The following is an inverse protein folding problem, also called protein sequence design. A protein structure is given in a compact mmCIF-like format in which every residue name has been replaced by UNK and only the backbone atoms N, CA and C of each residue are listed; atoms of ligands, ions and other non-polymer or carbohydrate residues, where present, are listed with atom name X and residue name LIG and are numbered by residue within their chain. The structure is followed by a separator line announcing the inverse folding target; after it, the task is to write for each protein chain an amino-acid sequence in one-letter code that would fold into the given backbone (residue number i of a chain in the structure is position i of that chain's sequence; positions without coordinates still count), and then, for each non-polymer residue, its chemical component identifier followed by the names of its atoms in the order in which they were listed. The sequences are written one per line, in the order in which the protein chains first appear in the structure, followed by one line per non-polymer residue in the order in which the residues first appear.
data_IF_804308328427
#
_entry.id   IF_804308328427
#
_cell.length_a   1.000
_cell.length_b   1.000
_cell.length_c   1.000
_cell.angle_alpha   90.00
_cell.angle_beta   90.00
_cell.angle_gamma   90.00
#
_symmetry.space_group_name_H-M   'P 1'
#
loop_
_entity.id
_entity.type
_entity.pdbx_description
1 polymer ?
#
# COMPACT_ATOMS: atom_id res chain seq x y z
N UNK A 1 -67.85 7.17 44.37
CA UNK A 1 -66.83 6.59 44.76
C UNK A 1 -66.13 6.38 43.27
N UNK A 2 -65.15 7.21 42.98
CA UNK A 2 -64.61 7.77 41.64
C UNK A 2 -64.33 7.21 40.36
N UNK A 3 -64.85 7.26 39.13
CA UNK A 3 -64.37 6.70 37.98
C UNK A 3 -63.48 7.52 36.85
N UNK A 4 -62.02 6.67 37.14
CA UNK A 4 -60.74 7.33 36.43
C UNK A 4 -61.53 7.85 35.07
N UNK A 5 -61.04 9.10 34.44
CA UNK A 5 -61.58 9.35 33.26
C UNK A 5 -60.87 8.77 31.88
N UNK A 6 -60.80 8.22 30.96
CA UNK A 6 -60.03 8.09 29.78
C UNK A 6 -58.55 8.63 29.36
N UNK A 7 -57.92 8.21 29.58
CA UNK A 7 -56.46 8.83 28.53
C UNK A 7 -56.97 9.29 27.25
N UNK A 8 -56.38 10.77 26.83
CA UNK A 8 -57.36 11.05 25.21
C UNK A 8 -55.99 10.40 24.56
N UNK A 9 -55.76 9.91 23.22
CA UNK A 9 -55.31 9.15 22.20
C UNK A 9 -54.27 10.39 22.06
N UNK A 10 -54.81 11.51 21.81
CA UNK A 10 -53.79 13.05 21.88
C UNK A 10 -52.26 12.54 23.11
N UNK A 11 -52.89 12.04 23.96
CA UNK A 11 -51.39 12.00 24.60
C UNK A 11 -50.41 11.16 24.53
N UNK A 12 -51.13 10.07 24.11
CA UNK A 12 -50.01 9.01 23.83
C UNK A 12 -49.29 8.86 22.22
N UNK A 13 -49.97 9.72 21.37
CA UNK A 13 -49.31 9.93 21.05
C UNK A 13 -48.38 11.55 20.23
N UNK A 14 -48.34 12.11 21.55
CA UNK A 14 -47.30 12.89 21.40
C UNK A 14 -46.01 12.46 22.24
N UNK A 15 -46.08 11.12 23.14
CA UNK A 15 -45.09 10.22 23.63
C UNK A 15 -44.62 9.86 23.16
N UNK A 16 -45.10 9.41 21.61
CA UNK A 16 -44.79 8.56 20.45
C UNK A 16 -44.22 9.47 19.86
N UNK A 17 -44.16 10.19 19.56
CA UNK A 17 -43.34 11.33 18.49
C UNK A 17 -42.00 11.83 19.11
N UNK A 18 -42.29 12.07 20.60
CA UNK A 18 -41.30 12.48 21.23
C UNK A 18 -40.10 11.27 21.56
N UNK A 19 -40.67 9.86 21.43
CA UNK A 19 -39.69 9.28 21.67
C UNK A 19 -38.83 8.71 19.92
N UNK A 20 -39.59 9.16 19.16
CA UNK A 20 -39.09 9.17 18.08
C UNK A 20 -38.31 10.28 17.17
N UNK A 21 -38.10 11.29 18.30
CA UNK A 21 -37.41 12.31 17.69
C UNK A 21 -35.88 12.45 18.50
N UNK A 22 -36.19 11.53 19.92
CA UNK A 22 -34.58 10.82 20.40
C UNK A 22 -34.19 10.01 20.14
N UNK A 23 -34.26 10.13 18.46
CA UNK A 23 -33.42 8.57 18.33
C UNK A 23 -32.57 8.90 17.19
N UNK A 24 -32.27 10.43 16.43
CA UNK A 24 -32.15 10.67 15.67
C UNK A 24 -30.53 11.53 15.79
N UNK A 25 -30.07 11.22 16.88
CA UNK A 25 -28.69 12.13 17.29
C UNK A 25 -27.82 10.96 18.68
N UNK A 26 -27.38 9.82 17.04
CA UNK A 26 -26.28 9.13 17.43
C UNK A 26 -24.81 10.04 17.65
N UNK A 27 -24.04 9.64 18.81
CA UNK A 27 -22.99 10.60 18.76
C UNK A 27 -22.16 10.82 17.18
N UNK A 28 -22.01 11.81 16.93
CA UNK A 28 -21.02 12.28 15.83
C UNK A 28 -20.21 11.93 16.55
N UNK A 29 -19.10 11.30 16.13
CA UNK A 29 -17.65 10.61 16.51
C UNK A 29 -17.19 12.11 15.71
N UNK A 30 -16.66 13.18 16.50
CA UNK A 30 -16.04 14.25 15.76
C UNK A 30 -14.49 13.49 15.45
N UNK A 31 -15.14 14.41 14.04
CA UNK A 31 -13.55 13.71 13.22
C UNK A 31 -12.36 13.85 13.76
N UNK A 32 -11.80 12.50 13.89
CA UNK A 32 -10.81 12.43 14.51
C UNK A 32 -9.72 13.45 13.99
N UNK A 33 -9.37 15.36 14.84
CA UNK A 33 -8.31 15.72 14.27
C UNK A 33 -7.16 15.11 14.04
N UNK A 34 -7.04 15.18 12.93
CA UNK A 34 -5.11 14.57 12.66
C UNK A 34 -4.42 15.11 13.66
N UNK A 35 -3.18 14.35 14.09
CA UNK A 35 -2.04 15.10 14.50
C UNK A 35 -1.71 16.49 14.21
N UNK A 36 -1.35 17.62 14.50
CA UNK A 36 -1.14 18.62 14.28
C UNK A 36 0.12 18.31 13.25
N UNK A 37 -0.38 18.60 11.30
CA UNK A 37 0.90 18.85 11.02
C UNK A 37 0.68 17.15 9.84
N UNK A 38 0.00 16.17 10.29
CA UNK A 38 -0.19 15.18 8.98
C UNK A 38 -1.64 15.75 7.95
N UNK A 39 -0.84 16.20 6.63
CA UNK A 39 -1.99 16.22 5.79
C UNK A 39 -2.37 14.98 4.82
N UNK A 40 -1.76 14.04 4.61
CA UNK A 40 -1.87 12.80 4.09
C UNK A 40 -2.05 11.60 4.96
N UNK A 41 -3.16 10.90 4.57
CA UNK A 41 -2.95 9.80 5.44
C UNK A 41 -3.29 8.27 4.18
N UNK A 42 -2.10 7.43 3.73
CA UNK A 42 -2.04 6.78 2.93
C UNK A 42 -2.02 5.39 3.46
N UNK A 43 -2.94 4.57 2.96
CA UNK A 43 -3.10 2.92 3.29
C UNK A 43 -1.60 2.22 2.69
N UNK A 44 -1.12 1.20 3.04
CA UNK A 44 -0.36 0.27 2.10
C UNK A 44 -0.65 -0.83 2.38
N UNK A 45 -1.17 -1.53 0.99
CA UNK A 45 -1.48 -3.06 1.28
C UNK A 45 -0.32 -3.85 1.13
N UNK A 46 0.94 -4.51 1.96
CA UNK A 46 1.93 -5.51 1.72
C UNK A 46 1.90 -6.62 2.85
N UNK A 47 3.09 -6.86 2.89
CA UNK A 47 3.54 -8.00 3.51
C UNK A 47 4.57 -6.70 5.22
N UNK A 48 4.03 -7.19 6.61
CA UNK A 48 4.50 -5.88 7.63
C UNK A 48 5.40 -7.17 8.48
N UNK A 49 6.57 -6.55 8.69
CA UNK A 49 6.90 -8.27 9.75
C UNK A 49 6.18 -7.78 10.89
N UNK A 50 6.45 -8.29 12.24
CA UNK A 50 5.56 -7.73 13.48
C UNK A 50 6.66 -7.15 13.68
N UNK A 51 6.20 -5.31 14.56
CA UNK A 51 6.59 -4.76 15.24
C UNK A 51 7.17 -5.21 17.02
N UNK A 52 6.46 -6.33 17.09
CA UNK A 52 6.50 -6.39 18.56
C UNK A 52 6.98 -8.16 18.35
N UNK A 53 7.49 -8.59 17.16
CA UNK A 53 8.06 -9.81 17.00
C UNK A 53 9.83 -9.78 17.79
N UNK A 54 10.04 -10.52 18.87
CA UNK A 54 11.36 -10.70 18.88
C UNK A 54 12.11 -11.02 17.47
N UNK A 55 13.05 -10.65 17.27
CA UNK A 55 14.60 -11.19 17.02
C UNK A 55 14.59 -12.94 17.18
N UNK A 56 13.73 -13.69 17.65
CA UNK A 56 13.45 -14.97 17.85
C UNK A 56 12.70 -15.76 16.62
N UNK A 57 12.98 -15.27 15.79
CA UNK A 57 12.01 -15.91 14.27
C UNK A 57 13.06 -16.64 13.83
N UNK A 58 12.73 -17.73 13.37
CA UNK A 58 13.79 -18.49 12.99
C UNK A 58 14.14 -18.04 11.37
N UNK A 59 15.57 -18.29 10.86
CA UNK A 59 16.00 -18.11 9.48
C UNK A 59 15.10 -18.58 8.28
N UNK A 60 14.60 -20.00 8.61
CA UNK A 60 13.63 -20.43 7.82
C UNK A 60 12.39 -20.12 7.53
N UNK A 61 11.78 -19.17 8.52
CA UNK A 61 10.83 -18.68 8.71
C UNK A 61 10.48 -17.34 7.61
N UNK A 62 11.66 -16.63 8.34
CA UNK A 62 12.34 -15.06 8.14
C UNK A 62 12.24 -15.21 6.26
N UNK A 63 12.72 -16.62 5.84
CA UNK A 63 13.11 -16.63 4.44
C UNK A 63 11.86 -17.20 3.64
N UNK A 64 11.40 -17.80 4.64
CA UNK A 64 9.81 -18.50 3.60
C UNK A 64 9.09 -17.68 3.95
N UNK A 65 8.84 -16.10 4.50
CA UNK A 65 7.95 -15.13 4.45
C UNK A 65 8.48 -13.64 3.50
N UNK A 66 9.64 -13.87 2.83
CA UNK A 66 9.92 -13.05 2.53
C UNK A 66 10.80 -11.58 2.44
N UNK A 67 10.95 -12.30 4.28
CA UNK A 67 11.74 -10.86 4.85
C UNK A 67 13.64 -10.57 4.09
N UNK A 68 14.14 -9.49 4.57
CA UNK A 68 15.14 -8.69 3.93
C UNK A 68 16.48 -9.24 4.09
N UNK A 69 17.35 -9.48 3.51
CA UNK A 69 18.69 -9.71 3.73
C UNK A 69 18.93 -8.01 3.60
N UNK A 70 19.86 -7.12 4.52
CA UNK A 70 19.52 -5.54 4.64
C UNK A 70 21.35 -5.32 4.38
N UNK A 71 22.72 -6.47 4.82
CA UNK A 71 23.67 -6.11 5.02
C UNK A 71 24.47 -7.29 4.26
N UNK A 72 23.71 -8.33 3.36
CA UNK A 72 24.34 -8.86 2.31
C UNK A 72 24.95 -10.44 3.42
N UNK A 73 24.93 -10.44 4.02
CA UNK A 73 25.46 -11.90 4.95
C UNK A 73 24.67 -13.47 4.82
N UNK A 74 23.85 -12.95 4.02
CA UNK A 74 22.68 -14.01 4.19
C UNK A 74 21.90 -14.58 5.05
N UNK A 75 21.89 -13.82 6.06
CA UNK A 75 20.74 -13.94 7.26
C UNK A 75 19.64 -12.54 7.15
N UNK A 76 18.42 -13.06 6.74
CA UNK A 76 17.50 -12.25 6.92
C UNK A 76 17.04 -11.89 8.38
N UNK A 77 17.13 -10.04 8.16
CA UNK A 77 16.26 -9.67 8.87
C UNK A 77 14.76 -9.01 9.52
N UNK A 78 14.00 -8.74 10.07
CA UNK A 78 12.52 -9.10 10.78
C UNK A 78 12.49 -7.43 9.91
N UNK A 79 12.72 -7.48 8.47
CA UNK A 79 12.10 -6.40 7.56
C UNK A 79 11.85 -6.64 7.01
N UNK A 80 10.20 -6.14 6.36
CA UNK A 80 9.60 -7.19 5.17
C UNK A 80 9.41 -6.10 4.37
N UNK A 81 8.93 -6.76 2.92
CA UNK A 81 8.35 -5.75 1.64
C UNK A 81 7.65 -4.21 2.23
N UNK A 82 7.05 -4.62 2.68
CA UNK A 82 6.01 -3.32 3.30
C UNK A 82 6.27 -2.38 4.24
N UNK A 83 7.54 -2.89 5.35
CA UNK A 83 8.55 -2.02 5.75
C UNK A 83 8.49 -0.99 4.73
N UNK A 84 9.46 -1.82 3.92
CA UNK A 84 10.21 -0.73 2.89
C UNK A 84 9.30 0.39 2.07
N UNK A 85 8.05 -0.47 1.99
CA UNK A 85 7.50 0.67 1.27
C UNK A 85 6.84 1.33 1.95
N UNK A 86 6.93 1.48 3.50
CA UNK A 86 6.31 2.55 4.31
C UNK A 86 7.10 3.70 4.27
N UNK A 87 8.26 3.15 4.36
CA UNK A 87 9.52 3.87 4.41
C UNK A 87 10.03 5.13 2.98
N UNK A 88 10.06 4.29 1.70
CA UNK A 88 10.01 5.32 0.60
C UNK A 88 9.00 5.78 0.69
N UNK A 89 7.83 5.64 0.56
CA UNK A 89 6.22 7.02 0.32
C UNK A 89 6.43 7.48 1.24
N UNK A 90 7.07 7.65 2.51
CA UNK A 90 7.29 8.71 4.17
C UNK A 90 7.78 9.58 3.51
N UNK A 91 6.94 10.88 3.91
CA UNK A 91 7.78 12.17 3.86
C UNK A 91 6.53 13.17 5.16
N UNK A 92 7.17 14.15 5.41
CA UNK A 92 6.86 15.46 6.09
C UNK A 92 5.47 15.50 6.43
N UNK A 93 4.45 15.42 7.04
CA UNK A 93 2.93 15.62 7.11
C UNK A 93 2.52 14.51 6.42
N UNK A 94 3.04 13.17 6.01
CA UNK A 94 2.17 12.31 5.73
C UNK A 94 2.40 10.71 6.99
N UNK A 95 0.95 10.60 6.71
CA UNK A 95 1.15 9.16 7.93
C UNK A 95 0.12 7.41 7.38
N UNK A 96 1.41 6.92 6.88
CA UNK A 96 1.24 5.63 7.01
C UNK A 96 0.61 4.81 7.49
N UNK A 97 -0.63 3.90 7.14
CA UNK A 97 -1.69 3.00 7.66
C UNK A 97 -1.66 1.53 7.17
N UNK A 98 -0.71 0.73 7.94
CA UNK A 98 -0.46 -0.47 7.22
C UNK A 98 -1.71 -1.57 7.28
N UNK A 99 -1.81 -2.07 6.16
CA UNK A 99 -2.75 -3.24 5.63
C UNK A 99 -2.41 -4.35 5.31
N UNK A 100 -2.09 -5.13 6.71
CA UNK A 100 -1.63 -6.67 6.12
C UNK A 100 -1.79 -7.28 5.61
N UNK A 101 -1.28 -8.08 4.36
CA UNK A 101 -1.33 -9.19 3.58
C UNK A 101 -0.38 -10.25 3.96
N UNK A 102 -1.04 -11.44 4.14
CA UNK A 102 -0.37 -12.66 3.99
C UNK A 102 0.53 -13.26 2.95
N UNK A 103 1.61 -13.56 3.29
CA UNK A 103 2.43 -14.30 2.08
C UNK A 103 2.11 -15.61 1.92
N UNK A 104 1.08 -15.79 1.10
CA UNK A 104 0.96 -17.18 1.19
C UNK A 104 -0.42 -17.34 -0.03
N UNK A 105 -0.87 -18.43 -0.20
CA UNK A 105 -1.78 -19.38 -1.02
C UNK A 105 -3.18 -18.53 -0.91
N UNK A 106 -3.26 -17.52 0.49
CA UNK A 106 -4.57 -16.94 0.64
C UNK A 106 -4.12 -15.33 0.07
N UNK A 107 -2.89 -15.06 -0.37
CA UNK A 107 -2.65 -13.36 -0.41
C UNK A 107 -3.83 -12.34 -1.28
N UNK A 108 -4.66 -13.24 -2.00
CA UNK A 108 -5.10 -12.59 -3.16
C UNK A 108 -7.20 -11.97 -2.00
N UNK A 109 -6.88 -13.18 -1.10
CA UNK A 109 -8.70 -13.46 -0.67
C UNK A 109 -8.06 -12.46 0.50
N UNK A 110 -6.69 -11.83 0.92
CA UNK A 110 -6.62 -10.97 2.16
C UNK A 110 -6.27 -9.72 1.48
N UNK A 111 -5.65 -9.35 0.42
CA UNK A 111 -5.67 -8.41 -0.39
C UNK A 111 -7.26 -7.75 -0.64
N UNK A 112 -8.21 -8.46 -0.58
CA UNK A 112 -9.52 -8.23 -1.18
C UNK A 112 -10.59 -7.81 0.27
N UNK A 113 -9.82 -9.04 1.15
CA UNK A 113 -10.47 -7.99 2.35
C UNK A 113 -9.83 -6.55 2.95
N UNK A 114 -8.52 -6.57 2.71
CA UNK A 114 -8.27 -4.89 3.17
C UNK A 114 -8.49 -3.81 2.32
N UNK A 115 -9.02 -4.08 0.77
CA UNK A 115 -9.69 -3.46 0.23
C UNK A 115 -10.86 -3.03 0.97
N UNK A 116 -11.33 -4.50 1.27
CA UNK A 116 -12.97 -3.75 1.63
C UNK A 116 -12.92 -2.99 2.89
N UNK A 117 -11.94 -3.24 3.74
CA UNK A 117 -11.85 -2.38 4.98
C UNK A 117 -11.10 -1.26 4.98
N UNK A 118 -10.55 -0.74 3.95
CA UNK A 118 -10.27 0.66 3.71
C UNK A 118 -11.79 1.21 3.09
N UNK A 119 -12.41 0.71 2.29
CA UNK A 119 -13.79 1.87 1.90
C UNK A 119 -14.47 1.37 2.97
N UNK A 120 -14.57 0.60 3.82
CA UNK A 120 -15.41 0.51 5.20
C UNK A 120 -15.24 1.57 6.11
N UNK A 121 -13.79 1.85 5.82
CA UNK A 121 -12.80 2.85 6.91
C UNK A 121 -13.65 3.95 6.41
N UNK A 122 -13.58 4.59 5.33
CA UNK A 122 -13.79 6.00 4.71
C UNK A 122 -15.24 6.26 4.37
N UNK A 123 -15.76 5.11 4.51
CA UNK A 123 -17.73 4.97 4.56
C UNK A 123 -17.78 5.71 6.08
N UNK A 124 -16.95 5.20 7.01
CA UNK A 124 -17.17 5.54 8.32
C UNK A 124 -16.39 7.04 8.92
N UNK A 125 -16.36 7.61 7.29
CA UNK A 125 -15.21 8.72 7.40
C UNK A 125 -14.18 8.94 8.45
N UNK A 126 -13.05 7.77 7.88
CA UNK A 126 -12.01 7.72 8.37
C UNK A 126 -11.46 8.51 6.97
N UNK A 127 -10.63 8.95 7.17
CA UNK A 127 -9.66 10.08 5.91
C UNK A 127 -8.89 8.98 5.60
N UNK A 128 -8.70 8.56 4.20
CA UNK A 128 -7.76 7.70 3.54
C UNK A 128 -7.71 8.79 2.11
N UNK A 129 -6.26 9.33 1.66
CA UNK A 129 -6.43 9.88 1.00
C UNK A 129 -5.50 9.47 -0.20
N UNK A 130 -4.61 8.25 0.09
CA UNK A 130 -3.77 7.09 -0.93
C UNK A 130 -4.25 6.03 -0.80
N UNK A 131 -4.15 5.15 -1.48
CA UNK A 131 -3.76 3.62 -1.40
C UNK A 131 -2.17 3.16 -2.24
N UNK A 132 -1.06 2.79 -1.46
CA UNK A 132 -0.01 2.30 -2.28
C UNK A 132 -0.16 0.83 -2.40
N UNK A 133 -0.22 0.09 -3.70
CA UNK A 133 -0.56 -1.48 -3.91
C UNK A 133 0.67 -1.80 -4.22
N UNK A 134 1.66 -2.53 -3.76
CA UNK A 134 3.19 -3.08 -4.62
C UNK A 134 2.93 -4.55 -4.35
N UNK A 135 1.40 -5.10 -5.17
CA UNK A 135 1.46 -6.58 -5.30
C UNK A 135 1.29 -6.47 -6.77
N UNK A 136 2.08 -7.74 -7.36
CA UNK A 136 2.26 -8.21 -8.74
C UNK A 136 1.08 -9.53 -8.90
N UNK A 137 0.22 -9.31 -9.68
CA UNK A 137 -0.44 -11.15 -10.40
C UNK A 137 -0.44 -10.69 -12.21
N UNK A 138 1.09 -11.29 -12.61
CA UNK A 138 1.63 -11.22 -14.09
C UNK A 138 0.38 -11.70 -14.75
N UNK A 139 0.45 -11.31 -16.04
CA UNK A 139 0.45 -12.12 -17.05
C UNK A 139 0.58 -11.98 -18.32
N UNK A 140 0.73 -12.80 -19.17
CA UNK A 140 1.38 -12.50 -20.47
C UNK A 140 0.58 -11.97 -21.27
N UNK A 141 1.22 -10.67 -21.58
CA UNK A 141 0.55 -9.97 -23.19
C UNK A 141 -0.17 -10.78 -24.22
N UNK A 142 0.47 -11.59 -24.51
CA UNK A 142 -0.07 -12.18 -25.55
C UNK A 142 -1.60 -13.08 -25.34
N UNK A 143 -1.54 -13.28 -23.88
CA UNK A 143 -2.98 -13.61 -23.12
C UNK A 143 -4.50 -12.76 -23.67
N UNK A 144 -3.58 -11.58 -23.65
CA UNK A 144 -4.60 -10.09 -24.05
C UNK A 144 -4.64 -10.01 -25.42
N UNK A 145 -3.36 -10.00 -25.85
CA UNK A 145 -3.16 -8.90 -26.98
C UNK A 145 -2.03 -9.14 -27.85
N UNK A 146 -2.10 -9.28 -28.93
CA UNK A 146 -0.20 -9.55 -29.46
C UNK A 146 0.81 -8.37 -29.37
N UNK A 147 0.15 -6.87 -29.33
CA UNK A 147 1.07 -5.90 -28.28
C UNK A 147 -0.30 -5.30 -27.40
N UNK A 148 0.61 -4.55 -26.90
CA UNK A 148 -0.53 -3.41 -26.24
C UNK A 148 -0.36 -1.97 -26.48
N UNK A 149 -1.38 -1.45 -27.00
CA UNK A 149 -1.54 -0.08 -26.99
C UNK A 149 -2.25 0.81 -26.19
N UNK A 150 -2.28 1.94 -25.71
CA UNK A 150 -2.89 3.04 -24.94
C UNK A 150 -4.36 3.19 -25.26
N UNK A 151 -4.64 3.08 -26.78
CA UNK A 151 -5.48 3.28 -27.37
C UNK A 151 -7.02 2.56 -26.91
N UNK A 152 -6.33 0.99 -27.02
CA UNK A 152 -7.13 -0.17 -26.66
C UNK A 152 -7.29 -0.75 -24.98
N UNK A 153 -7.00 0.42 -23.72
CA UNK A 153 -6.61 0.34 -23.12
C UNK A 153 -7.94 -0.48 -22.21
N UNK A 154 -9.08 0.40 -22.47
CA UNK A 154 -10.90 0.39 -22.76
C UNK A 154 -10.86 -1.21 -22.46
N UNK A 155 -10.51 -1.88 -24.37
CA UNK A 155 -10.47 -3.02 -24.83
C UNK A 155 -9.82 -3.87 -23.75
N UNK A 156 -8.78 -3.92 -23.53
CA UNK A 156 -8.26 -4.87 -22.47
C UNK A 156 -8.33 -4.77 -21.21
N UNK A 157 -9.40 -3.54 -19.99
CA UNK A 157 -10.32 -3.57 -19.51
C UNK A 157 -11.62 -4.51 -19.60
N UNK A 158 -11.94 -4.40 -20.91
CA UNK A 158 -13.20 -5.12 -20.75
C UNK A 158 -12.94 -6.68 -20.36
N UNK A 159 -11.61 -7.35 -21.39
CA UNK A 159 -11.29 -8.69 -21.49
C UNK A 159 -10.81 -9.44 -20.26
N UNK A 160 -10.17 -8.49 -19.54
CA UNK A 160 -10.18 -8.56 -17.73
C UNK A 160 -11.24 -9.40 -16.87
N UNK A 161 -12.52 -8.10 -17.23
CA UNK A 161 -13.46 -8.02 -16.76
C UNK A 161 -14.01 -9.49 -17.50
N UNK A 162 -14.01 -9.73 -18.30
CA UNK A 162 -14.99 -11.12 -19.15
C UNK A 162 -14.13 -12.27 -18.27
N UNK A 163 -12.84 -12.23 -18.28
CA UNK A 163 -12.36 -12.97 -17.52
C UNK A 163 -12.71 -13.57 -16.14
N UNK A 164 -12.76 -12.34 -15.33
CA UNK A 164 -12.88 -12.37 -14.09
C UNK A 164 -14.93 -12.75 -13.95
N UNK A 165 -15.55 -13.21 -15.22
CA UNK A 165 -16.87 -13.20 -14.72
C UNK A 165 -16.89 -15.10 -15.22
N UNK A 166 -16.28 -15.30 -16.34
CA UNK A 166 -16.60 -17.23 -17.01
C UNK A 166 -15.26 -18.11 -16.45
N UNK A 167 -14.28 -17.39 -15.61
CA UNK A 167 -12.91 -18.51 -15.21
C UNK A 167 -12.50 -17.96 -13.79
N UNK A 168 -12.81 -18.85 -13.28
CA UNK A 168 -12.79 -19.39 -11.56
C UNK A 168 -11.59 -18.61 -10.86
N UNK A 169 -10.48 -19.14 -11.61
CA UNK A 169 -8.95 -18.36 -11.09
C UNK A 169 -8.80 -17.03 -11.27
N UNK A 170 -9.38 -16.21 -11.94
CA UNK A 170 -10.01 -14.72 -12.20
C UNK A 170 -10.72 -14.00 -11.84
N UNK A 171 -11.28 -14.51 -10.82
CA UNK A 171 -12.40 -14.25 -9.83
C UNK A 171 -12.29 -13.05 -9.26
N UNK A 172 -10.74 -13.77 -8.34
CA UNK A 172 -9.94 -13.14 -7.09
C UNK A 172 -9.62 -11.69 -7.85
N UNK A 173 -8.62 -11.77 -9.14
CA UNK A 173 -8.36 -10.68 -9.34
C UNK A 173 -9.54 -9.70 -10.09
N UNK A 174 -10.41 -10.11 -11.09
CA UNK A 174 -11.05 -8.92 -11.19
C UNK A 174 -12.00 -8.76 -9.80
N UNK A 175 -12.06 -9.16 -8.72
CA UNK A 175 -12.41 -8.42 -7.58
C UNK A 175 -11.78 -7.58 -7.22
N UNK A 176 -10.45 -7.77 -6.96
CA UNK A 176 -9.21 -6.99 -6.44
C UNK A 176 -9.34 -5.54 -7.35
N UNK A 177 -9.48 -5.81 -8.57
CA UNK A 177 -9.45 -5.25 -9.79
C UNK A 177 -10.73 -3.93 -9.40
N UNK A 178 -11.68 -4.60 -9.41
CA UNK A 178 -12.84 -3.71 -9.02
C UNK A 178 -13.04 -2.81 -7.75
N UNK A 179 -12.57 -3.13 -6.21
CA UNK A 179 -11.90 -2.67 -5.73
C UNK A 179 -11.09 -1.24 -5.46
N UNK A 180 -10.14 -1.27 -6.57
CA UNK A 180 -9.47 -0.54 -6.54
C UNK A 180 -9.91 0.68 -7.59
N UNK A 181 -10.18 -0.22 -8.93
CA UNK A 181 -11.78 0.89 -9.16
C UNK A 181 -12.44 1.60 -8.58
N UNK A 182 -12.91 1.49 -7.89
CA UNK A 182 -14.10 1.81 -6.58
C UNK A 182 -13.46 2.86 -5.61
N UNK A 183 -12.23 2.46 -5.15
CA UNK A 183 -11.57 3.63 -4.13
C UNK A 183 -10.29 4.33 -5.38
N UNK A 184 -10.52 4.38 -6.31
CA UNK A 184 -10.13 5.80 -7.53
C UNK A 184 -11.47 6.41 -7.71
N UNK A 185 -12.17 5.51 -8.19
CA UNK A 185 -13.61 6.42 -8.63
C UNK A 185 -14.32 7.03 -7.33
N UNK A 186 -13.83 7.24 -5.78
CA UNK A 186 -13.88 7.74 -4.70
C UNK A 186 -13.38 8.92 -4.32
N UNK A 187 -12.51 9.30 -5.51
CA UNK A 187 -11.60 10.21 -5.20
C UNK A 187 -10.18 10.00 -4.38
N UNK A 188 -9.46 8.80 -4.02
CA UNK A 188 -8.77 8.18 -3.63
C UNK A 188 -7.35 7.83 -4.87
N UNK A 189 -6.00 8.44 -4.29
CA UNK A 189 -5.16 8.33 -5.07
C UNK A 189 -4.43 6.92 -5.30
N UNK A 190 -5.04 6.00 -5.67
CA UNK A 190 -4.71 4.41 -6.32
C UNK A 190 -3.45 4.44 -7.02
N UNK A 191 -1.97 3.96 -6.37
CA UNK A 191 -0.85 3.84 -7.29
C UNK A 191 -0.63 2.20 -7.22
N UNK A 192 -0.26 1.73 -7.83
CA UNK A 192 -0.22 0.59 -8.31
C UNK A 192 1.25 0.00 -9.06
N UNK A 193 1.95 -0.74 -9.18
CA UNK A 193 3.44 -1.27 -9.88
C UNK A 193 3.53 -1.93 -11.07
N UNK A 194 3.53 -1.44 -11.84
CA UNK A 194 3.71 -2.29 -13.17
C UNK A 194 4.50 -3.86 -13.42
N UNK A 195 4.82 -4.27 -12.71
CA UNK A 195 5.57 -5.56 -12.13
C UNK A 195 7.38 -6.25 -12.48
N UNK A 196 7.38 -6.79 -11.85
CA UNK A 196 8.39 -7.18 -12.04
C UNK A 196 9.12 -8.72 -12.93
N UNK A 197 8.43 -8.87 -13.69
CA UNK A 197 8.17 -10.24 -14.84
C UNK A 197 9.02 -9.82 -16.25
N UNK A 198 9.56 -8.72 -16.56
CA UNK A 198 10.27 -8.43 -17.85
C UNK A 198 8.57 -8.43 -18.83
N UNK A 199 9.45 -7.75 -20.29
CA UNK A 199 8.44 -6.87 -20.75
C UNK A 199 7.81 -7.77 -21.26
N UNK A 200 7.58 -9.04 -21.51
CA UNK A 200 6.39 -10.19 -22.06
C UNK A 200 5.28 -10.01 -20.96
N UNK A 201 5.28 -9.48 -20.22
CA UNK A 201 4.18 -9.48 -19.08
C UNK A 201 3.65 -8.05 -18.62
N UNK A 202 2.20 -8.44 -18.21
CA UNK A 202 1.93 -7.43 -17.70
C UNK A 202 1.14 -7.52 -15.93
N UNK A 203 1.87 -6.52 -15.13
CA UNK A 203 0.63 -6.63 -14.14
C UNK A 203 -0.81 -6.13 -14.04
N UNK A 204 -1.15 -7.61 -14.01
CA UNK A 204 -2.89 -7.55 -14.22
C UNK A 204 -3.85 -6.18 -14.07
N UNK A 205 -3.65 -5.87 -12.41
CA UNK A 205 -3.45 -4.90 -11.81
C UNK A 205 -3.31 -3.83 -12.45
N UNK A 206 -2.67 -3.27 -13.53
CA UNK A 206 -2.55 -2.11 -14.73
C UNK A 206 -3.24 -1.98 -15.06
N UNK A 207 -4.63 -2.76 -15.40
CA UNK A 207 -6.35 -2.56 -16.49
C UNK A 207 -6.95 -2.00 -15.40
N UNK A 208 -6.91 -1.84 -14.38
CA UNK A 208 -7.73 -1.01 -12.91
C UNK A 208 -7.64 0.45 -13.29
N UNK A 209 -8.83 0.89 -13.69
CA UNK A 209 -9.57 2.26 -14.21
C UNK A 209 -9.23 3.35 -13.09
N UNK A 210 -8.52 4.50 -13.28
CA UNK A 210 -8.00 5.50 -12.04
C UNK A 210 -6.98 5.16 -11.66
N UNK A 211 -6.53 3.84 -11.59
CA UNK A 211 -4.89 3.03 -10.69
C UNK A 211 -4.32 4.20 -11.81
N UNK A 212 -2.95 4.69 -10.86
CA UNK A 212 -1.92 5.17 -11.61
C UNK A 212 -1.30 3.85 -11.44
N UNK A 213 -0.45 3.59 -12.66
CA UNK A 213 0.59 2.40 -12.86
C UNK A 213 2.00 3.01 -13.08
N UNK A 214 3.05 2.76 -12.42
CA UNK A 214 3.99 2.84 -12.38
C UNK A 214 4.95 2.63 -12.49
N UNK A 215 6.23 2.49 -13.19
CA UNK A 215 7.10 1.68 -14.02
C UNK A 215 8.57 2.63 -13.57
N UNK A 216 9.70 1.48 -13.52
CA UNK A 216 11.10 1.60 -13.05
C UNK A 216 11.58 2.74 -13.93
N UNK A 217 12.26 3.68 -13.49
CA UNK A 217 12.40 4.74 -14.18
C UNK A 217 14.46 4.04 -14.44
N UNK A 218 14.76 3.59 -14.20
CA UNK A 218 16.30 2.87 -14.25
C UNK A 218 16.55 2.26 -15.82
N UNK A 219 17.22 2.28 -16.48
CA UNK A 219 17.60 1.11 -17.64
C UNK A 219 17.16 -0.13 -16.98
N UNK A 220 16.64 -1.47 -17.93
CA UNK A 220 16.94 -2.73 -17.40
C UNK A 220 17.84 -3.15 -18.87
N UNK A 221 19.15 -3.19 -18.86
CA UNK A 221 19.95 -3.65 -19.30
C UNK A 221 19.70 -5.24 -20.19
N UNK A 222 18.95 -5.67 -19.55
CA UNK A 222 19.09 -7.15 -19.69
C UNK A 222 17.85 -7.78 -20.30
N UNK A 223 16.51 -6.76 -20.07
CA UNK A 223 15.35 -6.70 -20.30
C UNK A 223 14.43 -7.81 -19.43
N UNK A 224 14.85 -8.46 -18.49
CA UNK A 224 14.54 -9.18 -17.82
C UNK A 224 14.01 -9.29 -16.75
N UNK A 225 13.87 -7.92 -15.97
CA UNK A 225 13.45 -7.77 -14.28
C UNK A 225 12.37 -6.74 -14.61
N UNK A 226 12.19 -5.60 -15.26
CA UNK A 226 11.36 -4.51 -15.44
C UNK A 226 10.00 -4.37 -16.76
N UNK A 227 8.97 -4.51 -16.38
CA UNK A 227 7.48 -4.72 -16.95
C UNK A 227 8.52 -3.48 -17.22
N UNK A 228 8.18 -3.53 -18.67
CA UNK A 228 7.94 -2.22 -19.97
C UNK A 228 7.25 -1.96 -20.61
N UNK A 229 5.78 -1.31 -20.62
CA UNK A 229 4.77 -2.02 -21.87
C UNK A 229 4.18 -0.09 -21.81
N UNK A 230 3.40 0.00 -22.56
CA UNK A 230 2.74 1.42 -23.02
C UNK A 230 1.50 1.82 -22.15
N UNK A 231 1.32 1.26 -21.39
CA UNK A 231 0.14 1.75 -20.16
C UNK A 231 0.30 1.84 -18.84
N UNK A 232 1.58 2.13 -18.93
CA UNK A 232 2.34 2.86 -17.58
C UNK A 232 2.23 4.42 -18.25
N UNK A 233 1.61 4.72 -16.77
CA UNK A 233 1.49 5.91 -16.46
C UNK A 233 2.39 6.87 -16.55
N UNK A 234 3.25 6.80 -15.16
CA UNK A 234 4.44 7.20 -14.75
C UNK A 234 5.93 6.54 -14.76
N UNK A 235 7.05 6.79 -14.40
CA UNK A 235 7.88 6.54 -14.19
C UNK A 235 8.73 6.73 -12.62
N UNK A 236 9.48 6.21 -11.81
CA UNK A 236 9.92 6.64 -11.10
C UNK A 236 11.27 5.96 -10.67
N UNK A 237 12.24 6.39 -9.37
CA UNK A 237 13.55 5.51 -9.07
C UNK A 237 13.10 4.39 -8.47
N UNK A 238 13.84 3.23 -8.49
CA UNK A 238 12.84 2.21 -8.50
C UNK A 238 14.32 1.48 -7.96
N UNK A 239 15.64 2.03 -8.46
CA UNK A 239 16.83 1.00 -7.69
C UNK A 239 17.39 2.20 -6.10
N UNK A 240 17.96 1.25 -4.90
CA UNK A 240 18.91 2.22 -4.33
C UNK A 240 19.43 1.33 -3.75
N UNK A 241 20.75 1.94 -3.71
CA UNK A 241 22.02 1.68 -2.78
C UNK A 241 22.11 1.57 -0.99
N UNK A 242 21.93 0.48 -0.72
CA UNK A 242 21.77 0.63 0.90
C UNK A 242 23.36 0.96 0.96
N UNK A 243 23.10 1.92 1.68
CA UNK A 243 24.45 2.68 2.60
C UNK A 243 25.08 2.68 4.08
N UNK A 244 25.65 2.35 4.17
CA UNK A 244 26.24 3.03 5.81
C UNK A 244 26.35 4.27 6.00
N UNK A 245 25.74 4.83 7.32
CA UNK A 245 26.29 6.33 7.61
C UNK A 245 26.57 6.44 8.80
N UNK A 246 27.08 7.47 9.27
CA UNK A 246 27.05 7.69 10.75
C UNK A 246 25.87 8.55 11.02
N UNK A 247 25.65 8.34 12.53
CA UNK A 247 24.34 8.95 13.01
C UNK A 247 24.85 10.67 13.63
N UNK A 248 24.17 11.38 13.07
CA UNK A 248 24.76 12.93 13.43
C UNK A 248 25.24 13.47 14.85
N UNK A 249 24.12 12.80 15.85
CA UNK A 249 24.63 12.91 17.19
C UNK A 249 24.75 11.92 18.27
N UNK A 250 25.03 11.10 17.52
CA UNK A 250 26.03 10.62 18.78
C UNK A 250 26.71 9.34 17.82
N UNK A 251 27.43 8.68 18.76
CA UNK A 251 28.37 7.54 18.31
C UNK A 251 27.92 6.15 17.77
N UNK A 252 27.36 6.19 16.42
CA UNK A 252 26.77 4.76 16.00
C UNK A 252 27.01 4.97 14.32
N UNK A 253 25.91 3.89 13.93
CA UNK A 253 25.41 3.84 12.50
C UNK A 253 24.54 3.27 11.94
N UNK A 254 24.01 3.27 10.93
CA UNK A 254 22.81 3.08 10.35
C UNK A 254 23.18 2.86 9.33
N UNK A 255 21.85 2.06 8.30
CA UNK A 255 21.47 2.05 6.51
C UNK A 255 21.10 3.23 6.41
N UNK A 256 21.09 3.98 5.57
CA UNK A 256 20.69 4.99 4.92
C UNK A 256 20.02 3.94 3.71
N UNK A 257 18.79 4.17 2.91
CA UNK A 257 18.15 2.96 2.06
C UNK A 257 17.34 4.07 1.03
N UNK A 258 17.03 4.83 1.44
CA UNK A 258 16.32 5.93 0.87
C UNK A 258 17.35 6.88 -0.13
N UNK A 259 18.56 7.41 0.28
CA UNK A 259 19.43 8.30 -0.19
C UNK A 259 19.92 9.57 -0.37
N UNK A 260 18.92 9.93 1.32
CA UNK A 260 19.09 11.10 1.41
C UNK A 260 19.80 11.66 2.80
N UNK A 261 20.96 10.27 2.89
CA UNK A 261 22.22 10.73 3.40
C UNK A 261 21.36 11.22 4.96
N UNK A 262 20.07 10.30 6.12
CA UNK A 262 20.00 10.13 6.99
C UNK A 262 20.05 8.71 7.26
N UNK A 263 20.16 7.91 8.94
CA UNK A 263 19.88 6.68 9.15
C UNK A 263 18.38 6.68 9.04
N UNK A 264 17.90 5.64 8.29
CA UNK A 264 16.31 4.97 7.83
C UNK A 264 16.20 3.95 9.04
N UNK A 265 17.46 3.10 9.00
CA UNK A 265 17.10 1.99 9.83
C UNK A 265 18.54 1.46 10.84
N UNK A 266 18.22 1.74 11.64
CA UNK A 266 19.49 1.40 13.32
C UNK A 266 19.91 -0.08 12.42
N UNK A 267 21.22 0.06 12.33
CA UNK A 267 22.35 -1.42 12.90
C UNK A 267 21.97 -2.37 13.82
N UNK A 268 21.26 -2.29 14.59
CA UNK A 268 20.45 -2.84 15.56
C UNK A 268 19.30 -3.62 15.42
N UNK A 269 18.40 -3.27 14.55
CA UNK A 269 17.31 -3.77 13.53
C UNK A 269 17.70 -4.16 12.27
N UNK A 270 18.47 -3.11 11.95
CA UNK A 270 18.89 -3.74 10.22
C UNK A 270 20.04 -4.31 9.82
N UNK A 271 20.79 -4.85 11.05
CA UNK A 271 22.42 -5.77 10.68
C UNK A 271 22.54 -6.98 11.76
N UNK A 272 21.92 -8.03 10.96
CA UNK A 272 21.98 -9.19 11.53
C UNK A 272 23.77 -9.34 11.93
N UNK A 273 24.50 -9.33 11.05
CA UNK A 273 26.17 -9.12 11.02
C UNK A 273 26.49 -7.92 12.41
N UNK A 274 25.58 -6.81 12.72
CA UNK A 274 26.04 -5.98 13.68
C UNK A 274 25.89 -6.48 15.02
N UNK A 275 24.45 -7.11 15.29
CA UNK A 275 23.97 -7.70 16.47
C UNK A 275 25.15 -9.00 16.71
N UNK A 276 25.73 -9.67 15.62
CA UNK A 276 26.53 -11.14 16.34
C UNK A 276 27.72 -10.32 16.43
N UNK A 277 28.05 -9.42 15.83
CA UNK A 277 29.68 -9.16 15.58
C UNK A 277 30.35 -7.53 16.60
N UNK A 278 28.80 -7.19 16.85
CA UNK A 278 29.09 -5.33 17.16
C UNK A 278 30.12 -4.71 16.53
N UNK A 279 30.02 -5.02 14.72
CA UNK A 279 30.85 -3.87 14.29
C UNK A 279 30.11 -3.57 13.19
N UNK A 280 29.85 -2.37 12.32
CA UNK A 280 29.11 -1.96 11.63
C UNK A 280 29.75 -2.84 10.19
N UNK A 281 28.55 -2.96 9.26
CA UNK A 281 29.39 -3.96 7.71
C UNK A 281 28.83 -2.55 6.86
N UNK A 282 29.83 -2.27 6.09
CA UNK A 282 29.55 -1.62 4.36
C UNK A 282 28.70 -2.42 3.66
N UNK A 283 27.82 -2.31 2.97
CA UNK A 283 27.03 -3.47 2.16
C UNK A 283 26.98 -2.66 1.09
N UNK A 284 27.53 -3.47 -0.55
CA UNK A 284 27.18 -3.06 -1.58
C UNK A 284 26.23 -3.18 -2.06
N UNK A 285 25.03 -3.79 -1.62
CA UNK A 285 23.31 -4.00 -1.30
C UNK A 285 22.59 -3.15 -2.16
N UNK A 286 21.84 -3.67 -3.32
CA UNK A 286 21.38 -2.96 -3.83
C UNK A 286 19.85 -3.31 -3.97
N UNK A 287 18.67 -2.44 -3.12
CA UNK A 287 17.27 -2.53 -3.41
C UNK A 287 16.75 -2.21 -4.66
N UNK A 288 16.04 -3.35 -5.67
CA UNK A 288 15.50 -2.73 -6.84
C UNK A 288 13.91 -3.28 -6.83
N UNK A 289 13.32 -2.88 -7.18
CA UNK A 289 11.81 -3.35 -8.08
C UNK A 289 11.17 -2.29 -8.26
N UNK A 290 10.37 -2.40 -9.06
CA UNK A 290 8.81 -1.77 -9.52
C UNK A 290 8.14 -1.69 -8.28
N UNK A 291 7.95 -2.36 -7.37
CA UNK A 291 7.48 -1.83 -5.84
C UNK A 291 8.46 -0.77 -4.97
N UNK A 292 9.15 -0.25 -5.33
CA UNK A 292 9.91 0.88 -5.01
C UNK A 292 9.71 2.11 -6.30
N UNK A 293 9.00 2.01 -7.02
CA UNK A 293 8.90 3.27 -8.16
C UNK A 293 7.53 3.69 -7.84
N UNK A 294 6.59 2.89 -7.31
CA UNK A 294 5.12 3.37 -6.84
C UNK A 294 5.18 3.73 -5.53
N UNK A 295 6.03 4.14 -4.57
CA UNK A 295 6.01 4.79 -3.25
C UNK A 295 5.94 5.85 -3.91
N UNK A 296 7.79 6.07 -4.13
CA UNK A 296 8.63 6.90 -5.10
C UNK A 296 7.42 7.97 -5.51
N UNK A 297 6.82 7.92 -6.42
CA UNK A 297 6.20 8.57 -7.32
C UNK A 297 4.98 9.04 -6.72
N UNK A 298 4.21 8.55 -5.51
CA UNK A 298 3.22 8.88 -4.85
C UNK A 298 3.81 9.70 -3.85
N UNK A 299 4.84 9.96 -3.24
CA UNK A 299 5.52 10.48 -2.59
C UNK A 299 5.77 12.05 -3.56
N UNK A 300 6.86 11.83 -4.43
CA UNK A 300 6.43 13.06 -5.45
C UNK A 300 5.24 13.59 -6.11
N UNK A 301 3.87 12.73 -6.15
CA UNK A 301 2.72 13.74 -6.40
C UNK A 301 2.35 14.46 -4.96
N UNK A 302 2.33 13.97 -3.88
CA UNK A 302 1.84 14.22 -2.30
C UNK A 302 2.63 15.60 -2.06
N UNK A 303 4.08 15.73 -2.43
CA UNK A 303 4.53 16.40 -2.33
C UNK A 303 4.55 18.02 -3.42
N UNK A 304 3.55 17.49 -4.24
CA UNK A 304 3.31 18.49 -5.50
C UNK A 304 2.24 19.59 -4.99
N UNK A 305 1.33 18.80 -4.26
CA UNK A 305 0.18 19.06 -3.51
C UNK A 305 -0.04 19.93 -2.91
N UNK A 306 1.36 19.43 -1.54
CA UNK A 306 1.95 19.93 -0.29
C UNK A 306 1.88 21.50 -0.80
N UNK A 307 3.23 21.76 -1.84
CA UNK A 307 3.07 22.66 -2.50
C UNK A 307 2.23 23.87 -3.43
N UNK A 308 1.78 23.63 -3.71
CA UNK A 308 -0.03 24.42 -4.50
C UNK A 308 -0.80 24.66 -3.06
N UNK A 309 -1.08 23.76 -2.00
CA UNK A 309 -1.84 24.66 -0.88
C UNK A 309 -0.89 25.43 -0.18
N UNK A 310 0.50 25.78 0.22
CA UNK A 310 1.06 26.96 0.47
C UNK A 310 1.15 28.37 -0.18
N UNK A 311 1.14 28.54 -1.38
CA UNK A 311 1.02 29.83 -2.23
C UNK A 311 -0.28 30.05 -2.09
#
# INVERSE_FOLDING_TARGET
MFRPAPASVASLLRLVLSILFLVVSGPRSAPATSPEGIRYRIAVIDVFGDPAGADDASQSRLVAAGATDLDGDGVRENIFHGDLVRLYVGAPGTETVPFGVSDGPDAKRDILTRLGEIRARRRDGERLDAVVFCWESSTLISAIADTLDPADRELYQAIVQGWGRTDTGWRLTAAIIGELEALAADGVIVVTIAGNSGPRWVNTYTFARGVIVVGAAEPDADGEWATRNPLIDTWAQSRYAVRLVELPDRPGYGYDINEDGTVDIDLRRGSSWFRRFGSPRDTRRVLQGTSFAAPTALRGLLARGLAADAD
#
